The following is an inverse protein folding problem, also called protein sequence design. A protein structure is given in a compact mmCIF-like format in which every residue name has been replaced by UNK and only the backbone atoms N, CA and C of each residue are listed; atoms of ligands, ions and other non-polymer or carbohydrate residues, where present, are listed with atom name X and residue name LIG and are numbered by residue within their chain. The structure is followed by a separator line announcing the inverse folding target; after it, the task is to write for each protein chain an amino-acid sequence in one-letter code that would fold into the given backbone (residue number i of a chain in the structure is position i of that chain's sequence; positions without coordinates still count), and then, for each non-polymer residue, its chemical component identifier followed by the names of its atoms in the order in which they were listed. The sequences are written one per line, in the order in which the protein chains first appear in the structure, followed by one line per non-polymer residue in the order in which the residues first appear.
data_IF_142451766802
#
_entry.id   IF_142451766802
#
_cell.length_a   1.000
_cell.length_b   1.000
_cell.length_c   1.000
_cell.angle_alpha   90.00
_cell.angle_beta   90.00
_cell.angle_gamma   90.00
#
_symmetry.space_group_name_H-M   'P 1'
#
loop_
_entity.id
_entity.type
_entity.pdbx_description
1 polymer ?
#
# COMPACT_ATOMS: atom_id res chain seq x y z
N UNK A 1 -10.69 -18.57 16.50
CA UNK A 1 -11.02 -17.40 16.93
C UNK A 1 -10.12 -16.58 16.75
N UNK A 2 -10.62 -15.42 15.97
CA UNK A 2 -10.35 -14.18 15.69
C UNK A 2 -10.02 -13.12 16.77
N UNK A 3 -8.85 -13.29 17.19
CA UNK A 3 -8.12 -12.49 17.78
C UNK A 3 -8.33 -11.00 18.04
N UNK A 4 -8.12 -9.99 18.61
CA UNK A 4 -8.14 -8.52 18.33
C UNK A 4 -6.82 -8.33 18.00
N UNK A 5 -7.38 -7.88 16.92
CA UNK A 5 -6.01 -7.47 15.86
C UNK A 5 -4.67 -6.29 16.40
N UNK A 6 -5.64 -5.50 17.11
CA UNK A 6 -5.10 -4.87 17.72
C UNK A 6 -3.98 -4.91 18.89
N UNK A 7 -4.62 -6.19 19.95
CA UNK A 7 -3.70 -7.35 20.55
C UNK A 7 -2.95 -8.32 19.97
N UNK A 8 -3.10 -8.69 18.95
CA UNK A 8 -1.73 -9.22 18.24
C UNK A 8 -0.66 -8.18 17.70
N UNK A 9 -0.84 -7.16 17.84
CA UNK A 9 0.40 -6.13 16.92
C UNK A 9 0.94 -5.54 18.11
N UNK A 10 -0.08 -5.51 19.53
CA UNK A 10 0.84 -4.86 20.37
C UNK A 10 2.11 -6.57 21.14
N UNK A 11 1.80 -7.31 20.79
CA UNK A 11 1.94 -8.84 21.41
C UNK A 11 3.58 -8.93 20.43
N UNK A 12 3.48 -8.42 19.12
CA UNK A 12 4.23 -8.52 18.24
C UNK A 12 5.11 -7.55 18.51
N UNK A 13 5.21 -6.09 19.01
CA UNK A 13 6.17 -5.44 19.08
C UNK A 13 6.85 -5.41 20.39
N UNK A 14 5.99 -6.06 21.46
CA UNK A 14 6.76 -6.50 22.52
C UNK A 14 7.24 -8.05 22.34
N UNK A 15 7.48 -8.66 21.45
CA UNK A 15 7.99 -9.99 20.82
C UNK A 15 9.55 -9.38 20.00
N UNK A 16 9.52 -8.38 19.12
CA UNK A 16 10.85 -7.84 18.60
C UNK A 16 11.30 -6.80 19.55
N UNK A 17 10.85 -6.31 20.60
CA UNK A 17 11.56 -5.66 21.38
C UNK A 17 12.75 -6.15 22.41
N UNK A 18 11.66 -7.38 22.69
CA UNK A 18 12.66 -8.63 23.68
C UNK A 18 13.81 -9.08 22.56
N UNK A 19 13.38 -9.52 21.61
CA UNK A 19 14.43 -10.15 20.65
C UNK A 19 15.67 -9.12 20.54
N UNK A 20 15.30 -7.62 19.82
CA UNK A 20 16.29 -6.64 20.04
C UNK A 20 16.77 -6.63 21.61
N UNK A 21 16.47 -6.60 22.42
CA UNK A 21 16.98 -6.73 24.16
C UNK A 21 17.98 -7.93 24.09
N UNK A 22 17.60 -9.11 23.72
CA UNK A 22 18.19 -11.00 23.67
C UNK A 22 19.62 -10.54 22.54
N UNK A 23 19.70 -9.66 21.94
CA UNK A 23 20.56 -9.48 20.86
C UNK A 23 20.84 -10.51 19.76
N UNK A 24 19.35 -11.04 20.02
CA UNK A 24 19.20 -11.84 18.44
C UNK A 24 19.73 -11.64 17.37
N UNK A 25 19.96 -10.35 16.82
CA UNK A 25 20.66 -9.76 15.50
C UNK A 25 22.23 -10.11 15.40
N UNK A 26 22.75 -10.23 16.66
CA UNK A 26 24.41 -10.53 16.72
C UNK A 26 24.93 -12.30 16.86
N UNK A 27 25.30 -12.87 16.10
CA UNK A 27 25.73 -14.03 15.67
C UNK A 27 26.57 -14.39 16.74
N UNK A 28 27.43 -13.11 17.74
CA UNK A 28 27.96 -13.96 19.31
C UNK A 28 26.80 -13.90 20.16
N UNK A 29 25.62 -13.40 19.95
CA UNK A 29 24.35 -13.71 21.05
C UNK A 29 24.02 -15.28 21.66
N UNK A 30 24.95 -15.90 20.53
CA UNK A 30 24.19 -17.10 20.32
C UNK A 30 25.70 -18.35 20.67
N UNK A 31 26.48 -17.97 21.28
CA UNK A 31 27.85 -18.23 21.82
C UNK A 31 27.28 -19.06 23.24
N UNK A 32 27.77 -20.51 22.61
CA UNK A 32 27.37 -21.23 24.43
C UNK A 32 25.75 -21.75 24.50
N UNK A 33 25.05 -21.19 23.22
CA UNK A 33 23.79 -22.18 22.99
C UNK A 33 23.81 -23.71 22.35
N UNK A 34 22.97 -24.64 22.48
CA UNK A 34 23.00 -25.62 21.63
C UNK A 34 22.73 -25.30 20.03
N UNK A 35 22.98 -25.94 19.72
CA UNK A 35 23.17 -25.54 17.58
C UNK A 35 21.78 -25.35 17.60
N UNK A 36 20.56 -26.11 17.88
CA UNK A 36 19.25 -26.18 17.37
C UNK A 36 18.75 -25.07 18.07
N UNK A 37 19.25 -24.54 19.42
CA UNK A 37 18.31 -23.02 20.37
C UNK A 37 18.79 -22.41 19.50
N UNK A 38 19.95 -22.01 18.97
CA UNK A 38 20.80 -21.30 18.17
C UNK A 38 20.01 -20.75 16.78
N UNK A 39 20.20 -21.98 16.45
CA UNK A 39 19.28 -21.86 14.74
C UNK A 39 17.72 -21.38 15.19
N UNK A 40 16.88 -21.90 16.27
CA UNK A 40 15.52 -21.49 16.33
C UNK A 40 15.68 -20.09 16.74
N UNK A 41 16.54 -19.31 17.12
CA UNK A 41 16.68 -18.02 17.94
C UNK A 41 16.77 -16.98 17.04
N UNK A 42 17.80 -17.57 15.90
CA UNK A 42 18.20 -16.84 14.81
C UNK A 42 16.92 -16.79 14.07
N UNK A 43 15.93 -18.18 13.45
CA UNK A 43 15.31 -17.55 12.66
C UNK A 43 13.76 -17.35 13.37
N UNK A 44 13.84 -17.06 14.83
CA UNK A 44 12.68 -16.18 15.23
C UNK A 44 12.71 -14.57 15.04
N UNK A 45 14.02 -14.33 15.41
CA UNK A 45 14.68 -13.07 15.10
C UNK A 45 14.38 -12.67 13.91
N UNK A 46 14.35 -13.68 12.24
CA UNK A 46 14.74 -12.65 10.95
C UNK A 46 12.76 -13.01 10.76
N UNK A 47 12.40 -13.68 11.15
CA UNK A 47 10.92 -13.61 11.25
C UNK A 47 10.23 -12.67 12.01
N UNK A 48 10.32 -11.80 13.18
CA UNK A 48 9.73 -11.02 13.72
C UNK A 48 10.35 -9.40 12.88
N UNK A 49 12.31 -9.35 12.91
CA UNK A 49 11.89 -7.97 11.89
C UNK A 49 11.59 -8.56 10.58
N UNK A 50 11.37 -9.66 9.67
CA UNK A 50 10.79 -9.27 7.90
C UNK A 50 9.46 -8.90 8.23
N UNK A 51 8.45 -9.27 9.84
CA UNK A 51 7.00 -9.08 10.13
C UNK A 51 6.71 -7.46 10.31
N UNK A 52 7.84 -7.36 11.16
CA UNK A 52 8.10 -5.57 11.16
C UNK A 52 8.22 -4.52 9.53
N UNK A 53 9.13 -5.28 8.99
CA UNK A 53 9.25 -4.11 7.61
C UNK A 53 7.77 -4.54 6.39
N UNK A 54 7.11 -5.84 6.98
CA UNK A 54 5.92 -5.86 6.03
C UNK A 54 4.34 -5.38 6.75
N UNK A 55 5.19 -4.18 7.76
CA UNK A 55 3.88 -2.98 7.89
C UNK A 55 3.82 -2.08 7.24
N UNK A 56 2.19 -1.67 6.87
CA UNK A 56 2.15 -0.83 5.85
C UNK A 56 0.78 0.23 6.73
N UNK A 57 1.29 1.35 6.93
CA UNK A 57 0.01 2.14 7.12
C UNK A 57 -1.10 2.38 5.94
N UNK A 58 -1.96 2.14 5.73
CA UNK A 58 -3.05 2.43 5.06
C UNK A 58 -4.11 3.48 5.27
N UNK A 59 -4.03 4.32 4.19
CA UNK A 59 -4.82 5.43 4.45
C UNK A 59 -5.73 5.45 3.04
N UNK A 60 -7.00 5.12 3.04
CA UNK A 60 -8.40 5.35 2.47
C UNK A 60 -8.86 6.57 2.26
N UNK A 61 -8.68 7.09 0.70
CA UNK A 61 -9.03 8.40 0.30
C UNK A 61 -10.40 8.28 0.24
N UNK A 62 -11.71 8.97 0.85
CA UNK A 62 -12.85 8.29 0.64
C UNK A 62 -13.96 9.99 0.16
N UNK A 63 -14.68 10.19 -0.76
CA UNK A 63 -15.12 11.39 -0.55
C UNK A 63 -15.82 11.49 0.80
N UNK A 64 -16.37 13.22 1.14
CA UNK A 64 -17.49 13.54 2.53
C UNK A 64 -18.32 12.10 2.77
N UNK A 65 -18.89 12.48 1.83
CA UNK A 65 -20.44 12.05 1.61
C UNK A 65 -20.52 10.11 1.74
N UNK A 66 -19.15 9.54 1.31
CA UNK A 66 -19.01 7.74 1.38
C UNK A 66 -18.81 7.44 2.96
N UNK A 67 -18.13 8.68 4.14
CA UNK A 67 -17.42 7.80 5.31
C UNK A 67 -18.56 7.55 6.01
N UNK A 68 -19.85 7.88 6.14
CA UNK A 68 -20.82 6.67 6.80
C UNK A 68 -20.87 5.19 6.36
N UNK A 69 -20.55 4.77 5.46
CA UNK A 69 -20.95 4.08 4.77
C UNK A 69 -20.22 2.66 5.52
N UNK A 70 -20.81 1.68 5.68
CA UNK A 70 -20.71 0.48 6.69
C UNK A 70 -19.41 -0.51 6.27
N UNK A 71 -18.96 -0.23 5.03
CA UNK A 71 -17.48 -0.37 4.61
C UNK A 71 -16.00 0.50 5.18
N UNK A 72 -16.55 1.16 5.17
CA UNK A 72 -15.80 2.42 5.92
C UNK A 72 -15.45 2.44 7.38
N UNK A 73 -16.57 2.02 8.10
CA UNK A 73 -16.56 1.87 9.16
C UNK A 73 -15.62 0.43 9.15
N UNK A 74 -15.73 -0.36 8.75
CA UNK A 74 -15.28 -1.81 8.98
C UNK A 74 -13.57 -1.56 8.37
N UNK A 75 -13.29 -0.50 7.73
CA UNK A 75 -12.12 -0.19 7.09
C UNK A 75 -11.10 0.29 8.72
N UNK A 76 -11.83 1.15 9.31
CA UNK A 76 -11.50 2.08 10.24
C UNK A 76 -11.46 0.92 11.62
N UNK A 77 -12.25 0.05 11.80
CA UNK A 77 -11.77 -0.97 12.90
C UNK A 77 -10.92 -1.81 12.53
N UNK A 78 -10.18 -2.34 11.20
CA UNK A 78 -9.14 -2.79 11.29
C UNK A 78 -7.79 -1.85 11.09
N UNK A 79 -8.23 -0.33 11.56
CA UNK A 79 -6.51 0.24 11.87
C UNK A 79 -6.49 1.13 10.24
N UNK A 80 -7.26 1.11 9.04
CA UNK A 80 -7.25 1.89 8.19
C UNK A 80 -7.64 3.51 8.41
N UNK A 81 -6.70 4.53 8.07
CA UNK A 81 -7.06 5.66 8.53
C UNK A 81 -8.09 6.32 7.10
N UNK A 82 -8.81 6.60 7.48
CA UNK A 82 -9.96 7.32 6.02
C UNK A 82 -10.02 8.76 6.28
N UNK A 83 -9.42 8.98 5.08
CA UNK A 83 -8.97 10.76 4.97
C UNK A 83 -10.03 11.01 4.02
N UNK A 84 -11.49 11.76 4.36
CA UNK A 84 -12.50 12.60 3.74
C UNK A 84 -11.59 13.78 2.63
N UNK A 85 -11.54 13.51 1.24
CA UNK A 85 -10.48 14.00 0.30
C UNK A 85 -11.89 13.85 -1.12
N UNK A 86 -12.14 14.84 -1.51
CA UNK A 86 -12.80 15.12 -3.04
C UNK A 86 -11.48 15.24 -4.34
N UNK A 87 -11.92 14.22 -5.19
CA UNK A 87 -10.98 13.84 -6.24
C UNK A 87 -10.68 14.76 -7.56
N UNK A 88 -10.99 16.13 -6.84
CA UNK A 88 -10.73 17.12 -8.13
C UNK A 88 -9.29 17.82 -7.86
N UNK A 89 -8.58 18.02 -8.75
CA UNK A 89 -7.31 19.35 -8.83
C UNK A 89 -7.79 20.24 -8.10
N UNK A 90 -7.04 20.11 -6.73
CA UNK A 90 -7.14 21.09 -5.51
C UNK A 90 -6.15 20.30 -4.63
N UNK A 91 -5.23 22.00 -3.71
CA UNK A 91 -4.05 21.61 -2.94
C UNK A 91 -4.56 20.88 -1.77
N UNK A 92 -5.62 20.85 -1.72
CA UNK A 92 -6.22 19.60 -0.64
C UNK A 92 -5.85 18.32 -0.68
N UNK A 93 -5.59 17.71 -2.20
CA UNK A 93 -5.20 16.77 -2.53
C UNK A 93 -4.20 16.30 -2.65
N UNK A 94 -3.20 17.57 -2.99
CA UNK A 94 -1.65 17.46 -3.14
C UNK A 94 -1.38 16.90 -1.56
N UNK A 95 -2.03 17.94 -0.80
CA UNK A 95 -2.02 17.87 0.80
C UNK A 95 -1.98 16.25 1.58
N UNK A 96 -3.00 15.50 1.38
CA UNK A 96 -3.10 14.51 1.39
C UNK A 96 -2.76 13.44 1.19
N UNK A 97 -1.42 13.59 -0.14
CA UNK A 97 -0.35 13.18 -0.42
C UNK A 97 0.86 13.26 0.06
N UNK A 98 1.22 14.39 0.90
CA UNK A 98 2.38 14.73 1.06
C UNK A 98 2.84 13.50 2.40
N UNK A 99 4.07 12.87 1.95
CA UNK A 99 4.77 11.74 2.82
C UNK A 99 4.15 10.52 2.83
N UNK A 100 3.34 9.97 1.68
CA UNK A 100 2.69 9.47 0.94
C UNK A 100 3.97 8.39 0.24
N UNK A 101 4.37 7.20 0.36
CA UNK A 101 5.12 6.36 0.13
C UNK A 101 4.49 5.93 -1.60
N UNK A 102 3.64 5.31 -1.45
CA UNK A 102 2.74 4.89 -2.80
C UNK A 102 1.41 4.75 -2.61
N UNK A 103 0.93 5.48 -3.59
CA UNK A 103 -0.51 5.76 -4.02
C UNK A 103 -1.05 4.82 -5.31
N UNK A 104 -1.87 3.98 -4.61
CA UNK A 104 -2.94 2.96 -5.69
C UNK A 104 -4.17 3.72 -5.82
N UNK A 105 -4.44 3.50 -7.30
CA UNK A 105 -5.89 4.17 -7.93
C UNK A 105 -6.37 2.92 -8.05
N UNK A 106 -7.74 2.81 -7.41
CA UNK A 106 -9.05 1.47 -8.27
C UNK A 106 -9.99 2.33 -8.54
N UNK A 107 -10.20 3.38 -9.01
CA UNK A 107 -10.93 4.20 -10.10
C UNK A 107 -11.54 3.31 -11.31
N UNK A 108 -12.75 3.49 -11.70
CA UNK A 108 -13.36 3.15 -13.12
C UNK A 108 -12.88 3.96 -14.17
N UNK A 109 -12.79 2.93 -15.41
CA UNK A 109 -12.91 4.26 -16.72
C UNK A 109 -13.87 5.71 -16.53
N UNK A 110 -14.80 5.19 -15.86
CA UNK A 110 -16.04 6.52 -15.90
C UNK A 110 -15.17 7.89 -14.85
N UNK A 111 -14.35 7.49 -14.03
CA UNK A 111 -13.69 8.35 -13.44
C UNK A 111 -12.11 8.65 -13.73
N UNK A 112 -11.97 8.76 -15.13
CA UNK A 112 -11.12 9.46 -15.98
C UNK A 112 -10.40 10.57 -15.56
N UNK A 113 -11.29 11.48 -15.11
CA UNK A 113 -11.17 13.08 -14.62
C UNK A 113 -10.09 12.83 -12.89
N UNK A 114 -10.57 12.45 -12.66
CA UNK A 114 -10.59 11.87 -11.32
C UNK A 114 -9.04 11.24 -11.21
N UNK A 115 -8.66 10.72 -11.91
CA UNK A 115 -7.35 9.24 -12.07
C UNK A 115 -6.45 10.30 -12.59
N UNK A 116 -6.73 11.55 -13.55
CA UNK A 116 -5.66 12.34 -13.99
C UNK A 116 -5.55 13.66 -12.90
N UNK A 117 -6.32 13.59 -12.38
CA UNK A 117 -6.30 14.78 -10.81
C UNK A 117 -5.45 13.86 -9.67
N UNK A 118 -5.55 12.85 -9.87
CA UNK A 118 -4.79 12.09 -8.74
C UNK A 118 -3.48 11.85 -9.38
N UNK A 119 -2.97 11.75 -10.37
CA UNK A 119 -1.77 11.55 -11.09
C UNK A 119 -0.93 12.94 -10.94
N UNK A 120 -1.72 13.96 -11.21
CA UNK A 120 -1.27 15.44 -10.94
C UNK A 120 -0.67 15.68 -10.02
N UNK A 121 -1.35 15.42 -8.43
CA UNK A 121 -1.36 15.76 -7.11
C UNK A 121 -0.76 14.38 -6.47
N UNK A 122 -0.25 13.32 -6.91
CA UNK A 122 0.80 12.36 -6.85
C UNK A 122 1.93 12.88 -7.09
N UNK A 123 1.95 13.19 -8.45
CA UNK A 123 3.53 13.71 -9.04
C UNK A 123 3.74 14.94 -7.92
N UNK A 124 2.68 16.28 -7.68
CA UNK A 124 2.97 17.18 -7.22
C UNK A 124 3.62 16.92 -5.57
N UNK A 125 2.98 15.58 -4.78
CA UNK A 125 3.28 15.32 -3.83
C UNK A 125 4.68 14.91 -3.71
N UNK A 126 5.37 14.44 -4.91
CA UNK A 126 6.54 13.82 -4.70
C UNK A 126 6.29 12.33 -4.11
N UNK A 127 5.31 11.50 -4.42
CA UNK A 127 5.10 10.25 -3.97
C UNK A 127 6.29 8.98 -4.92
N UNK A 128 6.25 8.15 -4.31
CA UNK A 128 7.88 7.16 -4.48
C UNK A 128 7.19 6.30 -5.35
N UNK A 129 5.78 5.62 -5.61
CA UNK A 129 5.33 4.93 -6.66
C UNK A 129 3.70 5.46 -6.89
N UNK A 130 3.68 5.63 -7.92
CA UNK A 130 1.80 5.63 -8.64
C UNK A 130 1.10 4.09 -9.35
N UNK A 131 0.40 3.56 -8.75
CA UNK A 131 -0.25 2.44 -9.05
C UNK A 131 -1.38 2.70 -10.15
N UNK A 132 -1.48 2.56 -11.31
CA UNK A 132 -2.62 3.57 -11.79
C UNK A 132 -3.79 1.99 -11.76
N UNK A 133 -4.86 2.61 -11.87
CA UNK A 133 -6.01 1.73 -12.37
C UNK A 133 -6.07 1.04 -13.12
N UNK A 134 -5.17 -0.23 -13.70
CA UNK A 134 -4.61 -0.73 -14.21
C UNK A 134 -5.16 -2.16 -14.43
N UNK A 135 -6.00 -2.75 -13.43
CA UNK A 135 -6.40 -4.59 -12.95
C UNK A 135 -7.49 -4.93 -13.93
N UNK A 136 -6.94 -5.35 -15.19
CA UNK A 136 -7.67 -5.94 -16.20
C UNK A 136 -6.68 -7.25 -17.12
N UNK A 137 -7.60 -7.26 -17.99
CA UNK A 137 -7.33 -8.51 -18.60
C UNK A 137 -6.10 -8.28 -19.22
N UNK A 138 -5.06 -8.81 -19.51
CA UNK A 138 -3.62 -8.87 -20.55
C UNK A 138 -4.57 -8.79 -22.11
N UNK A 139 -3.97 -7.07 -22.61
CA UNK A 139 -4.63 -6.86 -23.99
C UNK A 139 -3.43 -6.67 -24.68
N UNK A 140 -3.05 -6.99 -26.00
CA UNK A 140 -2.16 -5.54 -26.48
C UNK A 140 -2.73 -4.53 -26.81
N UNK A 141 -0.93 -3.75 -26.60
CA UNK A 141 -1.70 -2.32 -26.54
C UNK A 141 -2.06 -1.57 -27.94
N UNK A 142 -3.35 -0.98 -27.62
CA UNK A 142 -3.32 0.13 -29.05
C UNK A 142 -4.41 -0.96 -30.15
N UNK A 143 -5.41 -0.46 -30.50
CA UNK A 143 -5.83 -1.07 -31.79
C UNK A 143 -6.90 -2.45 -31.66
N UNK A 144 -6.76 -2.84 -30.08
CA UNK A 144 -7.40 -4.36 -30.19
C UNK A 144 -8.97 -4.11 -29.21
N UNK A 145 -8.95 -3.50 -27.94
CA UNK A 145 -9.35 -2.71 -26.73
C UNK A 145 -9.80 -0.86 -26.89
N UNK A 146 -10.61 -0.40 -26.98
CA UNK A 146 -10.97 0.82 -26.76
C UNK A 146 -10.68 0.88 -25.25
N UNK A 147 -11.02 0.64 -24.15
CA UNK A 147 -10.59 0.85 -23.17
C UNK A 147 -9.19 0.44 -22.74
N UNK A 148 -8.75 -0.35 -23.58
CA UNK A 148 -6.97 -0.48 -23.31
C UNK A 148 -6.48 0.89 -23.64
N UNK A 149 -6.71 1.15 -24.76
CA UNK A 149 -6.60 2.30 -25.62
C UNK A 149 -6.18 3.45 -24.94
N UNK A 150 -7.58 3.89 -24.36
CA UNK A 150 -7.50 4.70 -23.31
C UNK A 150 -6.89 4.50 -21.63
N UNK A 151 -6.32 3.70 -21.35
CA UNK A 151 -5.62 3.21 -20.39
C UNK A 151 -3.77 3.37 -20.70
N UNK A 152 -3.38 3.28 -21.99
CA UNK A 152 -2.28 3.57 -22.52
C UNK A 152 -2.16 4.70 -22.94
N UNK A 153 -3.17 5.94 -22.93
CA UNK A 153 -2.90 6.97 -22.64
C UNK A 153 -2.73 7.90 -21.74
N UNK A 154 -3.51 7.05 -20.79
CA UNK A 154 -2.93 7.52 -18.88
C UNK A 154 -1.35 7.37 -18.86
N UNK A 155 -1.12 5.77 -18.84
CA UNK A 155 0.16 5.81 -18.45
C UNK A 155 1.25 5.90 -19.73
N UNK A 156 0.94 6.59 -21.20
CA UNK A 156 1.65 7.59 -21.37
C UNK A 156 2.00 9.04 -20.71
N UNK A 157 0.75 9.56 -20.73
CA UNK A 157 0.77 10.35 -19.24
C UNK A 157 2.12 10.51 -18.26
N UNK A 158 1.76 9.29 -17.65
CA UNK A 158 2.48 9.19 -16.16
C UNK A 158 3.77 9.06 -16.41
N UNK A 159 4.55 8.48 -17.73
CA UNK A 159 5.64 8.48 -18.31
C UNK A 159 6.40 9.72 -18.51
N UNK A 160 5.30 10.56 -19.02
CA UNK A 160 6.03 11.65 -19.76
C UNK A 160 6.49 12.76 -18.37
N UNK A 161 5.39 12.79 -16.96
CA UNK A 161 5.69 12.94 -15.95
C UNK A 161 6.95 12.56 -15.13
N UNK A 162 7.41 12.15 -15.28
CA UNK A 162 8.57 10.76 -15.14
C UNK A 162 8.35 10.69 -13.58
N UNK A 163 6.92 10.38 -13.51
CA UNK A 163 6.05 9.80 -11.85
C UNK A 163 6.95 8.18 -12.36
N UNK A 164 7.24 7.40 -10.94
CA UNK A 164 7.76 6.28 -11.17
C UNK A 164 6.17 5.14 -10.64
N UNK A 165 6.34 4.21 -11.87
CA UNK A 165 4.93 3.63 -11.24
C UNK A 165 4.78 1.65 -11.52
N UNK A 166 3.58 1.07 -11.26
CA UNK A 166 3.86 0.01 -11.69
C UNK A 166 2.28 -0.60 -12.08
N UNK A 167 2.06 -0.47 -13.72
CA UNK A 167 0.83 -1.39 -14.21
C UNK A 167 0.55 -2.58 -13.78
N UNK A 168 -0.80 -3.00 -13.06
CA UNK A 168 -0.72 -4.01 -12.77
C UNK A 168 -1.78 -4.68 -13.61
N UNK A 169 -1.44 -5.66 -14.65
CA UNK A 169 -2.24 -7.11 -15.24
C UNK A 169 -2.93 -8.11 -14.80
N UNK A 170 -3.76 -8.05 -14.34
CA UNK A 170 -4.84 -9.41 -13.67
C UNK A 170 -5.37 -10.01 -13.86
N UNK A 171 -5.23 -10.11 -15.18
CA UNK A 171 -6.43 -11.07 -16.27
C UNK A 171 -8.16 -10.49 -15.63
N UNK A 172 -8.90 -11.48 -15.72
CA UNK A 172 -10.36 -11.43 -15.47
C UNK A 172 -10.30 -11.99 -14.11
N UNK A 173 -11.64 -10.71 -13.10
CA UNK A 173 -12.25 -11.18 -11.83
C UNK A 173 -13.15 -12.15 -11.50
N UNK A 174 -12.90 -12.64 -10.67
CA UNK A 174 -13.73 -14.04 -10.32
C UNK A 174 -14.39 -14.12 -9.77
#
# INVERSE_FOLDING_TARGET
MIGNSALAWHTMDEAIRLAKQMRLHDENSYDGLDPIEAKLCRNAFWFLFSAEKLRYEVTALARPESIDKPEYIKYAENGVIITPVELKSSDLLVQALVGMDVVISCMSLQQLDQEMALIEAAHAAGVGRYVPSWFGPCCPPRGVMLLRDTKEDILDYIKRLYLLYTAIDVGWWY
#
